data_IF_079401312632
#
_entry.id   IF_079401312632
#
_cell.length_a   1.000
_cell.length_b   1.000
_cell.length_c   1.000
_cell.angle_alpha   90.00
_cell.angle_beta   90.00
_cell.angle_gamma   90.00
#
_symmetry.space_group_name_H-M   'P 1'
#
loop_
_entity.id
_entity.type
_entity.pdbx_description
1 polymer ?
#
# COMPACT_ATOMS: atom_id res chain seq x y z
N UNK A 1 -10.59 6.22 -15.60
CA UNK A 1 -8.89 5.86 -15.93
C UNK A 1 -8.13 6.34 -14.48
N UNK A 2 -7.76 5.66 -14.17
CA UNK A 2 -6.99 5.79 -12.22
C UNK A 2 -6.03 6.74 -12.71
N UNK A 3 -5.31 7.89 -12.07
CA UNK A 3 -4.76 8.91 -12.13
C UNK A 3 -3.06 8.48 -11.35
N UNK A 4 -2.78 8.87 -12.85
CA UNK A 4 -0.81 8.25 -12.40
C UNK A 4 -0.57 9.20 -10.96
N UNK A 5 0.02 8.09 -10.17
CA UNK A 5 0.27 8.89 -8.68
C UNK A 5 1.33 9.87 -8.28
N UNK A 6 1.22 10.91 -7.31
CA UNK A 6 2.26 11.70 -7.36
C UNK A 6 3.20 11.15 -5.77
N UNK A 7 4.41 10.47 -6.34
CA UNK A 7 5.06 9.67 -4.99
C UNK A 7 6.65 9.73 -5.68
N UNK A 8 7.26 9.99 -4.65
CA UNK A 8 8.89 10.05 -4.14
C UNK A 8 9.60 8.81 -3.57
N UNK A 9 10.68 8.46 -4.18
CA UNK A 9 11.18 7.76 -3.59
C UNK A 9 12.54 8.14 -2.60
N UNK A 10 11.89 8.22 -1.48
CA UNK A 10 12.49 9.01 -0.27
C UNK A 10 13.66 7.98 0.48
N UNK A 11 14.29 7.38 0.13
CA UNK A 11 15.06 5.77 0.28
C UNK A 11 15.08 4.58 -0.30
N UNK A 12 16.33 3.73 -0.52
CA UNK A 12 16.30 2.16 -0.70
C UNK A 12 16.82 1.32 -0.11
N UNK A 13 16.99 0.64 0.56
CA UNK A 13 17.36 -0.54 1.51
C UNK A 13 17.36 -2.19 1.41
N UNK A 14 18.26 -2.29 1.41
CA UNK A 14 18.45 -3.94 1.33
C UNK A 14 18.42 -4.98 2.57
N UNK A 15 17.45 -5.90 3.23
CA UNK A 15 17.40 -6.77 4.36
C UNK A 15 17.50 -7.82 3.60
N UNK A 16 18.84 -8.87 3.84
CA UNK A 16 18.57 -10.08 3.00
C UNK A 16 18.55 -10.00 1.43
N UNK A 17 17.60 -10.43 1.26
CA UNK A 17 17.44 -10.43 -0.26
C UNK A 17 15.82 -10.11 -0.77
N UNK A 18 15.75 -9.02 0.49
CA UNK A 18 14.12 -8.01 0.27
C UNK A 18 14.60 -6.78 -0.13
N UNK A 19 14.35 -6.19 -0.79
CA UNK A 19 14.92 -4.73 -1.31
C UNK A 19 13.04 -3.96 -0.76
N UNK A 20 13.54 -3.29 0.04
CA UNK A 20 12.38 -2.28 0.40
C UNK A 20 13.00 -1.20 -0.07
N UNK A 21 11.60 0.00 -0.78
CA UNK A 21 11.62 0.91 -1.61
C UNK A 21 10.42 2.22 -0.49
N UNK A 22 10.76 3.02 0.24
CA UNK A 22 10.70 4.32 0.79
C UNK A 22 9.84 5.10 0.03
N UNK A 23 8.65 5.28 -0.02
CA UNK A 23 7.88 6.12 -0.49
C UNK A 23 7.67 7.59 0.22
N UNK A 24 7.63 8.75 -0.06
CA UNK A 24 6.82 9.82 0.66
C UNK A 24 5.91 10.51 -0.77
N UNK A 25 5.21 11.36 -0.22
CA UNK A 25 4.06 11.96 -1.27
C UNK A 25 3.26 11.87 -1.65
N UNK A 26 3.17 10.40 -1.41
CA UNK A 26 1.69 9.22 -1.78
C UNK A 26 0.77 9.79 -1.44
N UNK A 27 -0.14 10.51 -2.44
CA UNK A 27 -2.05 10.80 -2.06
C UNK A 27 -2.62 9.55 -2.09
N UNK A 28 -3.83 9.98 -1.96
CA UNK A 28 -4.81 9.08 -1.89
C UNK A 28 -5.57 8.77 -3.26
N UNK A 29 -6.35 8.03 -3.50
CA UNK A 29 -7.02 7.63 -5.20
C UNK A 29 -6.37 7.60 -6.15
N UNK A 30 -5.15 6.65 -6.19
CA UNK A 30 -3.75 6.73 -7.11
C UNK A 30 -3.23 5.23 -7.50
N UNK A 31 -3.05 5.32 -8.68
CA UNK A 31 -1.71 4.38 -8.96
C UNK A 31 -0.56 4.35 -9.29
N UNK A 32 0.64 4.58 -8.31
CA UNK A 32 2.49 4.08 -8.34
C UNK A 32 2.55 3.16 -8.89
N UNK A 33 3.53 3.30 -9.97
CA UNK A 33 4.07 2.21 -10.43
C UNK A 33 5.51 2.23 -10.46
N UNK A 34 6.22 1.28 -9.75
CA UNK A 34 7.95 1.36 -9.19
C UNK A 34 8.34 0.67 -10.18
N UNK A 35 9.19 1.17 -10.66
CA UNK A 35 10.65 0.28 -11.97
C UNK A 35 11.44 0.26 -10.87
N UNK A 36 12.35 -1.03 -10.69
CA UNK A 36 13.51 -1.03 -10.15
C UNK A 36 14.41 -1.71 -11.20
N UNK A 37 16.00 -1.00 -11.25
CA UNK A 37 16.54 -1.36 -12.56
C UNK A 37 17.91 -1.46 -11.94
N UNK A 38 18.82 -1.81 -13.06
CA UNK A 38 20.32 -2.30 -12.09
C UNK A 38 20.62 -3.41 -10.92
N UNK A 39 19.37 -4.00 -10.68
CA UNK A 39 19.59 -5.15 -9.73
C UNK A 39 20.63 -5.96 -9.52
N UNK A 40 21.61 -6.76 -9.08
CA UNK A 40 22.81 -7.81 -9.15
C UNK A 40 22.89 -8.63 -7.91
N UNK A 41 23.23 -9.64 -8.55
CA UNK A 41 22.72 -10.86 -7.48
C UNK A 41 24.34 -10.87 -6.73
N UNK A 42 24.49 -11.51 -5.94
CA UNK A 42 25.71 -12.15 -4.77
C UNK A 42 26.55 -12.24 -5.21
N UNK A 43 26.60 -12.79 -6.63
CA UNK A 43 27.98 -13.08 -7.62
C UNK A 43 28.07 -12.34 -8.58
N UNK A 44 27.28 -10.80 -8.24
CA UNK A 44 27.12 -9.61 -9.19
C UNK A 44 26.74 -9.70 -10.71
N UNK A 45 25.92 -10.80 -11.00
CA UNK A 45 25.52 -10.81 -12.34
C UNK A 45 23.94 -10.03 -12.43
N UNK A 46 24.30 -9.35 -13.48
CA UNK A 46 23.01 -8.38 -13.55
C UNK A 46 21.43 -9.45 -13.42
N UNK A 47 20.69 -8.60 -12.76
CA UNK A 47 18.98 -9.38 -12.77
C UNK A 47 18.53 -8.33 -13.75
N UNK A 48 16.96 -8.90 -14.71
CA UNK A 48 15.74 -7.82 -14.87
C UNK A 48 15.38 -7.06 -14.27
N UNK A 49 15.25 -5.96 -14.32
CA UNK A 49 14.24 -4.87 -13.73
C UNK A 49 12.80 -5.74 -13.73
N UNK A 50 12.43 -4.92 -13.01
CA UNK A 50 11.31 -5.42 -11.96
C UNK A 50 10.61 -4.19 -11.83
N UNK A 51 9.50 -4.37 -12.51
CA UNK A 51 8.18 -2.91 -12.14
C UNK A 51 6.60 -3.96 -11.59
N UNK A 52 6.81 -2.93 -10.72
CA UNK A 52 5.42 -3.46 -9.65
C UNK A 52 4.44 -1.91 -9.50
N UNK A 53 3.04 -2.33 -9.74
CA UNK A 53 1.74 -0.94 -9.71
C UNK A 53 1.43 -1.24 -8.10
N UNK A 54 1.25 -0.16 -7.56
CA UNK A 54 0.68 0.06 -6.25
C UNK A 54 -0.41 1.10 -6.39
N UNK A 55 -1.45 0.34 -5.95
CA UNK A 55 -3.12 0.88 -6.03
C UNK A 55 -3.05 1.56 -4.68
N UNK A 56 -3.63 2.43 -4.45
CA UNK A 56 -4.43 3.31 -3.17
C UNK A 56 -5.29 3.94 -3.13
N UNK A 57 -6.24 3.60 -2.68
CA UNK A 57 -7.41 3.80 -2.24
C UNK A 57 -7.56 3.94 -0.84
N UNK A 58 -7.61 4.81 0.39
CA UNK A 58 -7.55 4.94 1.53
C UNK A 58 -9.24 4.46 2.14
N UNK A 59 -9.27 3.32 3.04
CA UNK A 59 -10.10 2.42 3.13
C UNK A 59 -10.54 1.32 2.25
N UNK A 60 -10.15 0.96 1.38
CA UNK A 60 -9.86 -0.25 0.26
C UNK A 60 -8.64 -1.45 0.58
N UNK A 61 -9.55 -2.08 1.69
CA UNK A 61 -9.06 -3.09 2.54
C UNK A 61 -8.51 -4.59 2.00
N UNK A 62 -9.84 -4.79 0.76
CA UNK A 62 -9.39 -5.73 0.25
C UNK A 62 -8.73 -5.46 -1.16
N UNK A 63 -8.61 -4.65 -1.56
CA UNK A 63 -7.82 -3.81 -2.89
C UNK A 63 -8.60 -4.12 -3.85
N UNK A 64 -9.96 -4.23 -4.13
CA UNK A 64 -10.84 -4.52 -5.30
C UNK A 64 -10.99 -3.22 -6.19
N UNK A 65 -10.34 -1.72 -5.51
CA UNK A 65 -10.79 -0.64 -6.23
C UNK A 65 -12.09 0.59 -5.79
N UNK A 66 -12.97 -0.16 -4.69
CA UNK A 66 -14.05 0.30 -3.98
C UNK A 66 -14.00 0.35 -2.66
N UNK A 67 -14.08 1.39 -2.07
CA UNK A 67 -14.79 0.75 -0.57
C UNK A 67 -15.86 0.66 -0.15
N UNK A 68 -16.10 -0.51 0.43
CA UNK A 68 -17.58 -0.77 0.63
C UNK A 68 -17.92 -1.82 1.72
N UNK A 69 -18.66 -2.06 2.31
CA UNK A 69 -19.04 -2.61 3.49
C UNK A 69 -18.66 -4.20 3.67
N UNK A 70 -17.65 -4.48 2.71
CA UNK A 70 -16.74 -5.69 2.87
C UNK A 70 -15.49 -5.27 3.36
N UNK A 71 -14.71 -3.75 2.94
CA UNK A 71 -13.35 -3.53 3.65
C UNK A 71 -13.74 -3.36 4.92
N UNK A 72 -14.84 -2.43 5.57
CA UNK A 72 -15.12 -2.16 6.62
C UNK A 72 -15.17 -3.76 7.84
N UNK A 73 -16.16 -4.50 7.25
CA UNK A 73 -16.08 -6.10 7.78
C UNK A 73 -14.63 -6.49 8.17
N UNK A 74 -13.48 -6.45 6.96
CA UNK A 74 -12.10 -7.08 6.56
C UNK A 74 -11.27 -6.49 8.09
N UNK A 75 -11.60 -4.58 8.27
CA UNK A 75 -11.01 -4.18 8.69
C UNK A 75 -11.39 -4.59 10.43
N UNK A 76 -12.43 -4.96 10.52
CA UNK A 76 -13.03 -5.05 11.89
C UNK A 76 -12.08 -6.60 12.01
N UNK A 77 -12.62 -7.13 11.17
CA UNK A 77 -11.99 -9.08 11.34
C UNK A 77 -10.83 -8.98 11.80
N UNK A 78 -9.58 -7.93 11.26
CA UNK A 78 -8.80 -7.78 11.29
C UNK A 78 -8.12 -7.11 13.17
N UNK A 79 -8.76 -6.46 13.97
CA UNK A 79 -8.63 -6.09 14.72
C UNK A 79 -8.20 -6.95 15.78
N UNK A 80 -7.06 -6.71 16.65
CA UNK A 80 -6.09 -7.73 17.21
C UNK A 80 -5.11 -8.15 16.84
N UNK A 81 -5.53 -8.61 15.14
CA UNK A 81 -4.09 -8.70 14.63
C UNK A 81 -2.74 -8.12 14.30
N UNK A 82 -1.98 -9.01 13.05
CA UNK A 82 -0.71 -7.83 12.81
C UNK A 82 -1.24 -6.57 12.05
N UNK A 83 -1.24 -5.04 11.85
CA UNK A 83 -1.15 -4.19 11.28
C UNK A 83 -0.39 -3.85 10.04
N UNK A 84 -0.82 -3.80 8.62
CA UNK A 84 -0.42 -3.54 7.75
C UNK A 84 -1.41 -2.18 7.21
N UNK A 85 -0.92 -1.90 6.06
CA UNK A 85 -0.85 -0.71 5.34
C UNK A 85 -2.30 -0.36 4.92
N UNK A 86 -2.87 -1.86 4.67
CA UNK A 86 -4.72 -1.96 4.39
C UNK A 86 -5.67 -1.96 5.51
N UNK A 87 -5.34 -2.74 6.15
CA UNK A 87 -6.09 -2.54 7.50
C UNK A 87 -5.86 -1.51 9.01
N UNK A 88 -4.71 -1.10 8.98
CA UNK A 88 -4.36 0.15 9.87
C UNK A 88 -4.56 1.62 9.35
N UNK A 89 -5.47 1.91 8.50
CA UNK A 89 -5.88 3.27 7.70
C UNK A 89 -5.82 4.30 8.13
N UNK A 90 -5.42 4.13 9.71
CA UNK A 90 -4.89 5.66 10.57
C UNK A 90 -3.45 5.70 10.68
N UNK A 91 -2.86 4.32 10.53
CA UNK A 91 -1.38 4.21 10.40
C UNK A 91 -0.93 4.46 11.95
N UNK A 92 -1.99 3.89 13.15
CA UNK A 92 -1.29 3.90 14.14
C UNK A 92 -0.78 3.11 14.76
N UNK A 93 -0.29 1.98 14.11
CA UNK A 93 0.54 0.95 14.73
C UNK A 93 -0.21 -0.07 14.85
N UNK A 94 -2.07 -0.23 15.07
CA UNK A 94 -2.52 -1.11 15.50
C UNK A 94 -3.98 -1.39 15.26
N UNK A 95 -4.52 -2.13 14.13
CA UNK A 95 -5.81 -1.88 13.74
C UNK A 95 -7.07 -1.92 15.05
N UNK A 96 -7.55 -1.12 14.76
CA UNK A 96 -8.70 -0.77 16.07
C UNK A 96 -10.11 0.00 15.50
N UNK A 97 -10.92 0.59 16.25
CA UNK A 97 -11.92 1.25 16.07
C UNK A 97 -11.74 2.51 14.93
N UNK A 98 -11.14 3.27 15.44
CA UNK A 98 -10.33 4.18 14.87
C UNK A 98 -10.23 4.07 13.08
N UNK A 99 -9.45 3.01 13.00
CA UNK A 99 -9.75 2.34 11.36
C UNK A 99 -10.78 1.61 10.86
N UNK A 100 -12.02 1.46 11.51
CA UNK A 100 -13.14 0.93 10.89
C UNK A 100 -13.67 2.22 11.09
N UNK A 101 -13.51 3.22 11.89
CA UNK A 101 -14.51 4.25 11.90
C UNK A 101 -14.11 5.10 10.55
N UNK A 102 -12.71 5.43 9.92
CA UNK A 102 -12.14 5.81 9.01
C UNK A 102 -12.84 4.97 7.46
N UNK A 103 -12.72 3.71 7.85
CA UNK A 103 -12.91 2.96 6.16
C UNK A 103 -14.30 3.64 5.99
N UNK A 104 -15.38 3.51 7.18
CA UNK A 104 -17.10 3.57 7.12
C UNK A 104 -17.00 5.21 6.46
N UNK A 105 -16.17 6.24 7.05
CA UNK A 105 -16.86 7.72 6.06
C UNK A 105 -16.35 7.51 4.39
N UNK A 106 -15.13 6.37 4.26
CA UNK A 106 -15.15 6.30 2.82
C UNK A 106 -16.06 5.70 1.97
N UNK A 107 -16.92 4.68 2.68
CA UNK A 107 -17.74 4.16 1.86
C UNK A 107 -18.50 5.28 0.50
N UNK A 108 -18.39 4.24 -0.80
CA UNK A 108 -18.71 4.69 -2.01
C UNK A 108 -17.58 5.36 -2.89
N UNK A 109 -16.34 5.47 -1.93
CA UNK A 109 -15.06 6.19 -2.97
C UNK A 109 -14.46 4.95 -4.00
N UNK A 110 -14.05 5.27 -5.02
CA UNK A 110 -12.97 4.34 -6.04
C UNK A 110 -12.25 4.64 -6.44
N UNK A 111 -10.86 4.09 -7.19
CA UNK A 111 -10.01 3.97 -7.84
C UNK A 111 -10.53 4.48 -9.21
#
# INVERSE_FOLDING_TARGET
>A
TVPAGIATVAGTTFAGSELIVNLSGVADQQSVQIQVTGLRDARGIPLSSVTQSLRLLLGDADNNGLVNQADVDQVRAATAGAPNLRNDVVVSGAVNSSDIGLTRSRLGRSL
#
